data_IF_184385469691
#
_entry.id   IF_184385469691
#
_cell.length_a   1.000
_cell.length_b   1.000
_cell.length_c   1.000
_cell.angle_alpha   90.00
_cell.angle_beta   90.00
_cell.angle_gamma   90.00
#
_symmetry.space_group_name_H-M   'P 1'
#
loop_
_entity.id
_entity.type
_entity.pdbx_description
1 polymer ?
#
# COMPACT_ATOMS: atom_id res chain seq x y z
N UNK A 1 -7.96 -5.78 -38.55
CA UNK A 1 -6.67 -5.94 -38.11
C UNK A 1 -6.17 -4.61 -37.22
N UNK A 2 -6.56 -5.13 -35.68
CA UNK A 2 -6.78 -3.59 -34.83
C UNK A 2 -5.01 -3.21 -34.97
N UNK A 3 -5.18 -1.84 -35.17
CA UNK A 3 -3.88 -0.90 -35.06
C UNK A 3 -4.06 -0.19 -33.95
N UNK A 4 -2.93 -0.96 -32.56
CA UNK A 4 -2.18 -0.41 -31.31
C UNK A 4 -1.51 0.91 -31.61
N UNK A 5 -1.98 2.25 -30.87
CA UNK A 5 -1.29 3.17 -30.95
C UNK A 5 -0.17 2.83 -29.69
N UNK A 6 1.08 3.84 -29.94
CA UNK A 6 2.17 3.89 -28.59
C UNK A 6 1.03 4.33 -27.26
N UNK A 7 0.33 5.67 -27.59
CA UNK A 7 -0.32 5.87 -26.67
C UNK A 7 -1.46 4.90 -26.08
N UNK A 8 -2.30 4.02 -26.43
CA UNK A 8 -2.87 2.58 -26.42
C UNK A 8 -2.25 2.19 -25.49
N UNK A 9 -1.04 1.41 -26.15
CA UNK A 9 -0.04 0.87 -25.41
C UNK A 9 0.45 1.21 -24.02
N UNK A 10 0.82 2.66 -23.68
CA UNK A 10 1.05 3.22 -22.61
C UNK A 10 0.15 2.78 -22.08
N UNK A 11 -1.49 3.69 -22.07
CA UNK A 11 -2.50 3.29 -21.22
C UNK A 11 -2.60 2.36 -20.85
N UNK A 12 -2.66 0.93 -21.64
CA UNK A 12 -2.98 -0.27 -21.22
C UNK A 12 -1.95 -1.25 -19.64
N UNK A 13 -0.93 -0.14 -20.09
CA UNK A 13 0.34 -0.79 -19.24
C UNK A 13 -0.22 -0.25 -17.49
N UNK A 14 -0.33 1.59 -17.82
CA UNK A 14 -0.57 2.14 -16.70
C UNK A 14 -1.49 1.80 -16.02
N UNK A 15 -2.78 1.30 -16.69
CA UNK A 15 -4.01 0.89 -16.21
C UNK A 15 -3.37 -0.76 -15.52
N UNK A 16 -3.08 -1.74 -15.96
CA UNK A 16 -2.64 -2.33 -15.55
C UNK A 16 -1.68 -2.92 -14.29
N UNK A 17 -1.03 -1.98 -14.59
CA UNK A 17 0.04 -1.62 -13.16
C UNK A 17 0.11 -0.22 -12.04
N UNK A 18 -1.26 0.21 -11.94
CA UNK A 18 -2.03 1.08 -11.34
C UNK A 18 -2.84 0.38 -9.78
N UNK A 19 -3.68 -0.60 -10.03
CA UNK A 19 -3.79 -1.50 -9.06
C UNK A 19 -2.82 -2.45 -8.08
N UNK A 20 -1.93 -3.08 -8.88
CA UNK A 20 -1.11 -4.15 -8.19
C UNK A 20 0.38 -2.48 -7.69
N UNK A 21 0.43 -1.65 -7.99
CA UNK A 21 1.07 -0.59 -7.34
C UNK A 21 0.26 0.09 -6.22
N UNK A 22 -0.68 0.51 -5.68
CA UNK A 22 -1.84 0.97 -5.00
C UNK A 22 -1.93 -0.12 -3.82
N UNK A 23 -2.00 -1.31 -3.81
CA UNK A 23 -1.98 -2.29 -3.11
C UNK A 23 -0.46 -2.52 -2.38
N UNK A 24 0.30 -2.55 -2.96
CA UNK A 24 1.82 -2.77 -2.46
C UNK A 24 2.38 -1.33 -1.78
N UNK A 25 1.97 -0.32 -2.49
CA UNK A 25 2.03 0.79 -1.33
C UNK A 25 1.66 0.89 -0.18
N UNK A 26 0.31 0.25 0.13
CA UNK A 26 -0.21 0.45 0.92
C UNK A 26 0.36 -0.54 2.29
N UNK A 27 0.47 -1.65 1.47
CA UNK A 27 1.40 -3.01 2.14
C UNK A 27 2.68 -2.47 2.89
N UNK A 28 3.59 -1.60 1.98
CA UNK A 28 4.79 -0.59 2.01
C UNK A 28 4.80 0.10 3.45
N UNK A 29 3.89 0.79 3.07
CA UNK A 29 3.38 1.94 4.40
C UNK A 29 2.92 0.85 5.60
N UNK A 30 2.10 0.20 5.43
CA UNK A 30 1.88 -0.19 6.76
C UNK A 30 2.98 -0.98 7.75
N UNK A 31 4.19 -1.45 6.78
CA UNK A 31 5.61 -1.58 7.27
C UNK A 31 6.59 -0.83 8.02
N UNK A 32 6.13 0.14 7.37
CA UNK A 32 7.18 1.40 7.92
C UNK A 32 6.54 2.09 8.79
N UNK A 33 5.35 2.57 8.85
CA UNK A 33 4.34 3.40 9.62
C UNK A 33 4.49 2.27 10.89
N UNK A 34 5.85 2.91 11.76
CA UNK A 34 5.93 2.37 13.03
C UNK A 34 4.45 2.01 14.14
N UNK A 35 3.37 0.86 13.79
CA UNK A 35 2.61 0.35 14.41
C UNK A 35 2.89 0.56 15.78
N UNK A 36 2.88 1.86 16.33
CA UNK A 36 2.71 2.31 17.99
C UNK A 36 1.32 1.32 17.97
N UNK A 37 1.05 0.94 18.35
CA UNK A 37 0.06 -0.09 19.07
C UNK A 37 0.82 0.36 20.47
N UNK A 38 0.49 1.53 21.01
CA UNK A 38 0.54 1.53 22.23
C UNK A 38 -0.47 0.62 22.95
N UNK A 39 0.05 -0.51 23.07
CA UNK A 39 -1.02 -1.13 23.98
C UNK A 39 -1.03 -0.83 25.36
N UNK A 40 -2.84 -0.65 25.50
CA UNK A 40 -3.16 -0.20 26.66
C UNK A 40 -3.58 -1.38 27.15
N UNK A 41 -3.34 -1.45 28.73
CA UNK A 41 -4.13 -2.55 29.26
C UNK A 41 -5.08 -2.03 29.81
N UNK A 42 -5.71 -2.93 30.48
CA UNK A 42 -7.24 -3.05 30.73
C UNK A 42 -7.51 -1.57 31.29
N UNK A 43 -6.63 -1.04 31.75
CA UNK A 43 -6.54 0.24 33.08
C UNK A 43 -6.19 1.68 32.13
N UNK A 44 -6.52 1.14 30.86
CA UNK A 44 -5.37 2.42 30.05
C UNK A 44 -4.10 2.80 30.42
N UNK A 45 -3.18 1.95 30.81
CA UNK A 45 -2.09 2.65 30.79
C UNK A 45 -1.21 1.64 29.68
N UNK A 46 0.09 2.40 29.12
CA UNK A 46 0.95 2.12 27.79
C UNK A 46 1.82 0.88 28.99
N UNK A 47 1.81 -0.46 28.17
CA UNK A 47 2.53 -1.63 28.00
C UNK A 47 3.93 -1.33 27.10
N UNK A 48 4.50 -0.86 27.43
CA UNK A 48 5.73 -0.77 26.79
C UNK A 48 6.52 -2.25 27.10
N UNK A 49 6.72 -3.15 26.10
CA UNK A 49 7.48 -4.14 25.88
C UNK A 49 8.65 -3.99 26.43
N UNK A 50 9.58 -3.42 26.57
CA UNK A 50 11.14 -2.81 26.89
C UNK A 50 11.86 -4.47 27.37
#
# INVERSE_FOLDING_TARGET
MVNIGTMDLIAGIAIAIAVPAVFSFARYLEKRVPHGEARFDKDGKLIDDE
#
